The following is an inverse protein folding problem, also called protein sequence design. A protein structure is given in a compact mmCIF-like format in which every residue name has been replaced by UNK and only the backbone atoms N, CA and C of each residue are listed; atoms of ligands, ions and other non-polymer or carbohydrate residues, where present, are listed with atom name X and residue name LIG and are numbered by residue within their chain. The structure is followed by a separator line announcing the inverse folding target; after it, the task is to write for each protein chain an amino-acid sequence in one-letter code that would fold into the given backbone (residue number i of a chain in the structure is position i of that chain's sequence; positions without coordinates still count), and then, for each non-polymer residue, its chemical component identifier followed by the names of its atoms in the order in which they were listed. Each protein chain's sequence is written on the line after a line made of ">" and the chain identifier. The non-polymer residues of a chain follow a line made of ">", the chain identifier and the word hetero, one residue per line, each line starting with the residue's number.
data_IF_437397916940
#
_entry.id   IF_437397916940
#
_cell.length_a   1.000
_cell.length_b   1.000
_cell.length_c   1.000
_cell.angle_alpha   90.00
_cell.angle_beta   90.00
_cell.angle_gamma   90.00
#
_symmetry.space_group_name_H-M   'P 1'
#
loop_
_entity.id
_entity.type
_entity.pdbx_description
1 polymer ?
#
# COMPACT_ATOMS: atom_id res chain seq x y z
N UNK A 1 7.90 8.47 5.81
CA UNK A 1 6.92 8.80 4.96
C UNK A 1 5.48 8.31 5.46
N UNK A 2 4.47 9.19 5.88
CA UNK A 2 3.41 8.49 6.89
C UNK A 2 2.22 8.85 5.73
N UNK A 3 1.36 7.80 5.93
CA UNK A 3 -0.17 7.79 5.05
C UNK A 3 -1.07 7.29 5.62
N UNK A 4 -2.56 8.31 5.09
CA UNK A 4 -3.49 8.10 5.88
C UNK A 4 -4.65 7.80 4.60
N UNK A 5 -5.54 6.93 5.01
CA UNK A 5 -6.46 6.44 4.15
C UNK A 5 -7.35 7.02 4.74
N UNK A 6 -7.97 7.70 5.44
CA UNK A 6 -8.93 8.63 5.81
C UNK A 6 -9.85 7.98 7.00
N UNK A 7 -9.85 6.43 6.30
CA UNK A 7 -10.73 5.82 7.34
C UNK A 7 -10.34 4.14 7.71
N UNK A 8 -10.52 3.37 8.52
CA UNK A 8 -10.01 2.18 8.97
C UNK A 8 -10.16 1.29 7.75
N UNK A 9 -9.20 0.64 7.13
CA UNK A 9 -9.31 0.02 6.23
C UNK A 9 -8.53 -1.21 5.59
N UNK A 10 -9.22 -2.32 5.23
CA UNK A 10 -7.91 -2.84 4.92
C UNK A 10 -7.17 -2.78 3.65
N UNK A 11 -5.59 -2.65 4.39
CA UNK A 11 -4.55 -2.38 3.26
C UNK A 11 -3.87 -3.83 2.79
N UNK A 12 -3.71 -3.99 1.67
CA UNK A 12 -3.29 -5.53 1.07
C UNK A 12 -1.60 -5.07 1.27
N UNK A 13 -1.67 -3.33 0.63
CA UNK A 13 0.07 -3.43 0.49
C UNK A 13 0.48 -2.16 0.36
N UNK A 14 1.59 -1.63 -0.21
CA UNK A 14 2.42 -0.67 -0.87
C UNK A 14 2.46 -0.26 -2.10
N UNK A 15 2.33 0.96 -2.55
CA UNK A 15 2.78 0.89 -4.40
C UNK A 15 3.92 2.16 -4.12
N UNK A 16 5.01 2.02 -4.79
CA UNK A 16 6.04 2.91 -4.84
C UNK A 16 6.72 3.67 -5.68
N UNK A 17 6.99 4.53 -6.28
CA UNK A 17 7.80 5.00 -7.31
C UNK A 17 8.49 6.04 -6.66
N UNK A 18 9.69 6.10 -8.02
CA UNK A 18 10.88 6.70 -7.94
C UNK A 18 10.65 8.13 -7.77
N UNK A 19 11.75 9.35 -7.76
CA UNK A 19 11.61 10.30 -7.83
C UNK A 19 12.15 10.37 -9.76
N UNK A 20 12.03 11.22 -10.68
CA UNK A 20 12.04 11.90 -11.78
C UNK A 20 13.49 11.66 -11.58
N UNK A 21 14.93 10.95 -12.22
CA UNK A 21 15.99 11.58 -12.22
C UNK A 21 16.61 10.43 -10.90
N UNK A 22 17.70 10.24 -10.30
CA UNK A 22 18.83 9.39 -9.95
C UNK A 22 18.33 9.56 -8.53
N UNK A 23 16.95 9.68 -7.63
CA UNK A 23 16.79 9.57 -6.17
C UNK A 23 15.56 9.03 -5.78
N UNK A 24 15.87 7.93 -5.52
CA UNK A 24 14.82 6.17 -4.84
C UNK A 24 15.43 5.83 -3.65
N UNK A 25 14.07 5.25 -3.51
CA UNK A 25 14.14 4.56 -2.22
C UNK A 25 14.14 2.61 -2.29
N UNK A 26 15.13 2.18 -2.28
CA UNK A 26 15.72 0.73 -2.75
C UNK A 26 15.16 -0.35 -2.11
N UNK A 27 15.10 0.20 -0.34
CA UNK A 27 14.79 -0.99 0.85
C UNK A 27 14.05 -0.04 1.53
N UNK A 28 12.89 -0.32 2.22
CA UNK A 28 12.19 -0.06 3.71
C UNK A 28 11.47 -0.56 4.09
N UNK A 29 10.59 -0.70 5.77
CA UNK A 29 9.86 -1.44 6.49
C UNK A 29 8.90 -0.72 6.23
N UNK A 30 7.97 -1.24 6.61
CA UNK A 30 6.22 -0.45 7.18
C UNK A 30 5.51 -0.90 8.50
N UNK A 31 5.52 0.08 8.82
CA UNK A 31 4.44 0.04 9.82
C UNK A 31 3.30 0.25 9.84
N UNK A 32 1.97 0.16 10.77
CA UNK A 32 0.61 0.35 10.35
C UNK A 32 0.23 0.74 11.80
N UNK A 33 -1.58 1.60 12.25
CA UNK A 33 -1.85 1.68 12.78
C UNK A 33 -3.08 2.56 12.70
N UNK A 34 -4.43 1.92 13.20
CA UNK A 34 -5.37 2.31 13.87
C UNK A 34 -5.68 3.83 14.13
N UNK A 35 -5.12 4.13 15.10
CA UNK A 35 -5.41 5.60 16.36
C UNK A 35 -4.20 6.46 16.03
N UNK A 36 -3.04 6.28 15.06
CA UNK A 36 -1.74 7.06 15.12
C UNK A 36 -0.83 7.16 16.45
N UNK A 37 -1.41 6.53 17.14
CA UNK A 37 -0.70 6.69 18.60
C UNK A 37 0.23 5.10 19.04
N UNK A 38 -0.62 4.19 18.71
CA UNK A 38 -0.14 2.95 18.52
C UNK A 38 0.76 2.03 17.31
N UNK A 39 1.74 1.42 17.18
CA UNK A 39 2.11 1.50 15.99
C UNK A 39 3.06 0.15 15.79
N UNK A 40 2.75 -0.65 15.11
CA UNK A 40 2.72 -2.50 14.63
C UNK A 40 3.70 -2.19 13.40
N UNK A 41 4.80 -3.32 13.46
CA UNK A 41 5.67 -3.75 12.17
C UNK A 41 4.58 -4.67 11.34
N UNK A 42 4.29 -4.12 10.09
CA UNK A 42 4.08 -4.96 9.12
C UNK A 42 5.34 -6.16 9.37
N UNK A 43 4.57 -8.02 9.05
CA UNK A 43 5.52 -8.73 9.41
C UNK A 43 6.80 -8.83 9.61
N UNK A 44 6.58 -8.92 11.19
CA UNK A 44 7.60 -8.57 12.21
C UNK A 44 9.04 -7.88 11.39
N UNK A 45 8.68 -6.71 10.72
CA UNK A 45 9.58 -5.62 10.52
C UNK A 45 10.19 -6.65 9.14
N UNK A 46 9.63 -6.92 8.60
CA UNK A 46 10.18 -7.63 7.08
C UNK A 46 10.48 -6.21 6.08
N UNK A 47 11.62 -6.30 5.67
CA UNK A 47 12.33 -5.10 4.36
C UNK A 47 11.72 -5.59 2.99
N UNK A 48 10.88 -4.77 2.45
CA UNK A 48 10.51 -4.81 0.92
C UNK A 48 11.68 -4.23 0.12
N UNK A 49 11.26 -4.66 -0.71
CA UNK A 49 12.32 -4.48 -2.32
C UNK A 49 11.15 -2.77 -2.47
N UNK A 50 11.93 -1.83 -3.11
CA UNK A 50 11.69 -0.29 -3.71
C UNK A 50 11.84 -0.54 -4.77
N UNK A 51 12.27 0.65 -5.34
CA UNK A 51 12.24 0.93 -6.71
C UNK A 51 13.89 0.89 -7.35
N UNK A 52 13.77 0.43 -8.50
CA UNK A 52 15.35 0.53 -8.91
C UNK A 52 15.31 1.60 -10.28
N UNK A 53 14.49 2.10 -10.50
CA UNK A 53 14.44 3.12 -11.71
C UNK A 53 13.74 4.35 -10.94
N UNK A 54 13.10 5.36 -11.95
CA UNK A 54 12.86 6.39 -11.53
C UNK A 54 11.11 6.21 -12.00
N UNK A 55 10.76 5.70 -12.54
CA UNK A 55 9.31 5.78 -13.03
C UNK A 55 8.79 4.23 -12.89
N UNK A 56 9.15 3.21 -12.98
CA UNK A 56 8.32 1.96 -12.94
C UNK A 56 7.98 2.06 -11.21
N UNK A 57 6.36 1.35 -11.18
CA UNK A 57 5.15 1.31 -10.29
C UNK A 57 5.70 -0.12 -9.19
N UNK A 58 6.17 -0.07 -8.19
CA UNK A 58 6.36 -1.29 -7.45
C UNK A 58 5.61 -1.61 -6.84
N UNK A 59 5.02 -2.57 -6.35
CA UNK A 59 3.42 -3.10 -5.82
C UNK A 59 4.48 -4.12 -4.97
N UNK A 60 4.40 -3.70 -3.15
CA UNK A 60 4.82 -4.67 -2.42
C UNK A 60 3.66 -5.01 -1.16
N UNK A 61 3.49 -5.89 -1.77
CA UNK A 61 2.24 -7.03 -1.01
C UNK A 61 2.60 -7.45 0.43
N UNK A 62 1.75 -6.72 1.60
CA UNK A 62 1.79 -8.10 2.29
C UNK A 62 1.58 -9.33 2.79
N UNK A 63 1.80 -10.20 3.09
CA UNK A 63 1.55 -11.83 2.88
C UNK A 63 0.42 -11.85 3.60
N UNK A 64 -0.12 -11.02 4.59
CA UNK A 64 -1.90 -11.01 4.76
C UNK A 64 -1.94 -9.40 4.59
N UNK A 65 -3.64 -9.03 4.59
CA UNK A 65 -3.98 -7.15 4.90
C UNK A 65 -3.94 -6.97 6.27
N UNK A 66 -3.70 -5.63 6.68
CA UNK A 66 -3.75 -5.12 7.84
C UNK A 66 -5.03 -4.73 7.96
N UNK A 67 -5.72 -4.45 9.25
CA UNK A 67 -6.51 -3.26 9.12
C UNK A 67 -5.85 -1.47 10.10
N UNK A 68 -5.84 -1.13 9.14
CA UNK A 68 -5.32 0.38 10.04
C UNK A 68 -6.10 1.50 8.98
N UNK A 69 -5.73 2.86 9.68
CA UNK A 69 -6.07 4.18 9.08
C UNK A 69 -5.00 4.65 8.66
N UNK A 70 -3.63 4.84 9.41
CA UNK A 70 -2.36 5.88 9.03
C UNK A 70 -1.42 4.06 8.62
N UNK A 71 -0.25 4.51 8.32
CA UNK A 71 0.81 3.59 7.60
C UNK A 71 1.92 4.56 7.68
N UNK A 72 2.91 3.90 7.90
CA UNK A 72 4.17 4.94 7.95
C UNK A 72 5.58 3.54 7.14
N UNK A 73 5.91 4.47 6.43
CA UNK A 73 7.32 3.76 5.56
C UNK A 73 8.26 4.10 6.21
N UNK A 74 9.47 3.43 6.55
CA UNK A 74 10.71 3.69 6.80
C UNK A 74 11.77 3.07 5.93
N UNK A 75 12.23 4.18 4.91
CA UNK A 75 13.68 3.90 4.07
C UNK A 75 14.68 3.50 4.99
N UNK A 76 14.97 2.43 4.08
CA UNK A 76 16.50 1.55 4.72
C UNK A 76 17.91 1.95 3.73
N UNK A 77 17.57 2.27 2.46
CA UNK A 77 18.30 2.27 1.76
C UNK A 77 17.82 3.01 0.26
N UNK A 78 18.39 3.70 -0.39
CA UNK A 78 18.37 4.81 -1.15
C UNK A 78 19.26 4.90 -2.33
N UNK A 79 19.40 5.32 -3.37
CA UNK A 79 20.39 5.92 -4.71
C UNK A 79 20.31 7.14 -4.48
N UNK A 80 20.99 8.21 -4.11
CA UNK A 80 21.64 9.87 -4.06
C UNK A 80 20.77 10.36 -2.49
N UNK A 81 19.40 10.58 -2.36
CA UNK A 81 18.85 10.84 -1.52
C UNK A 81 17.51 9.87 -1.19
N UNK A 82 17.00 9.62 0.13
CA UNK A 82 15.63 9.01 0.35
C UNK A 82 14.38 9.35 -0.06
N UNK A 83 14.15 9.41 -1.30
CA UNK A 83 12.81 10.36 -2.58
C UNK A 83 12.40 9.29 -2.72
N UNK A 84 10.74 9.09 -2.64
CA UNK A 84 9.17 8.15 -3.07
C UNK A 84 8.53 9.09 -3.27
N UNK A 85 7.70 8.07 -4.34
CA UNK A 85 6.21 8.83 -4.17
C UNK A 85 5.84 7.03 -4.00
N UNK A 86 4.47 7.53 -2.62
CA UNK A 86 3.88 6.08 -2.35
C UNK A 86 2.36 6.24 -2.20
N UNK A 87 2.14 5.24 -2.48
CA UNK A 87 0.32 4.89 -2.32
C UNK A 87 0.22 3.32 -1.48
N UNK A 88 -1.35 3.59 -0.95
CA UNK A 88 -1.60 2.34 -0.21
C UNK A 88 -2.61 1.36 -1.21
N UNK A 89 -2.38 0.23 -1.64
CA UNK A 89 -3.20 -0.95 -2.10
C UNK A 89 -4.04 -1.31 -1.06
N UNK A 90 -5.21 -0.65 -1.11
CA UNK A 90 -6.52 -1.12 -0.45
C UNK A 90 -7.13 -2.30 -0.87
N UNK A 91 -8.01 -3.33 -0.53
CA UNK A 91 -9.29 -4.09 -0.47
C UNK A 91 -10.23 -3.38 -0.11
N UNK A 92 -10.99 -3.43 -1.37
CA UNK A 92 -12.21 -2.74 -1.37
C UNK A 92 -13.16 -3.77 -1.70
N UNK A 93 -14.05 -4.06 -0.85
CA UNK A 93 -15.63 -5.14 -0.94
C UNK A 93 -17.11 -4.28 -1.79
N UNK A 94 -17.21 -4.82 -2.57
CA UNK A 94 -18.64 -4.14 -2.80
C UNK A 94 -19.78 -5.46 -2.09
N UNK A 95 -20.42 -4.44 -1.48
CA UNK A 95 -21.47 -5.37 -0.49
C UNK A 95 -23.01 -5.69 -1.27
N UNK A 96 -23.54 -6.49 -1.36
CA UNK A 96 -24.90 -6.58 -2.25
C UNK A 96 -25.45 -7.51 -1.33
N UNK A 97 -26.65 -7.11 -0.76
CA UNK A 97 -27.70 -7.64 -0.19
C UNK A 97 -26.63 -7.95 1.58
N UNK A 98 -26.41 -7.55 2.12
CA UNK A 98 -25.74 -7.29 3.03
C UNK A 98 -24.47 -8.47 3.27
N UNK A 99 -24.04 -8.90 2.19
CA UNK A 99 -23.33 -9.68 2.07
C UNK A 99 -21.85 -9.48 1.26
N UNK A 100 -20.79 -9.11 1.12
CA UNK A 100 -19.57 -9.08 -0.18
C UNK A 100 -19.73 -9.50 -1.29
N UNK A 101 -20.25 -9.01 -2.18
CA UNK A 101 -20.34 -9.66 -3.78
C UNK A 101 -19.46 -9.62 -4.34
N UNK A 102 -18.20 -8.62 -4.46
CA UNK A 102 -16.95 -8.80 -5.25
C UNK A 102 -15.96 -7.76 -4.50
N UNK A 103 -14.67 -8.29 -4.63
CA UNK A 103 -13.50 -7.74 -3.95
C UNK A 103 -12.46 -7.09 -5.27
N UNK A 104 -11.88 -5.47 -4.77
CA UNK A 104 -11.32 -5.16 -5.75
C UNK A 104 -9.96 -4.57 -5.01
N UNK A 105 -8.69 -4.25 -6.08
CA UNK A 105 -7.73 -3.63 -5.14
C UNK A 105 -7.47 -2.42 -5.97
N UNK A 106 -7.56 -1.12 -5.31
CA UNK A 106 -7.36 -0.36 -5.54
C UNK A 106 -5.83 0.66 -5.02
N UNK A 107 -5.64 1.78 -5.86
CA UNK A 107 -4.50 2.69 -5.17
C UNK A 107 -5.39 4.05 -4.61
N UNK A 108 -4.49 3.90 -2.98
CA UNK A 108 -5.00 5.14 -2.63
C UNK A 108 -4.49 6.24 -2.63
N UNK A 109 -4.59 7.50 -2.92
CA UNK A 109 -3.02 8.43 -3.09
C UNK A 109 -3.56 9.40 -1.84
N UNK A 110 -2.35 9.14 -0.62
CA UNK A 110 -2.43 9.42 0.15
C UNK A 110 -1.93 11.18 0.33
N UNK A 111 -1.34 11.10 -0.50
CA UNK A 111 -1.12 13.15 -0.79
C UNK A 111 -0.85 13.45 -2.13
N UNK A 112 -0.20 14.81 -2.74
CA UNK A 112 -0.31 15.51 -3.44
C UNK A 112 0.81 14.96 -4.70
N UNK A 113 2.27 14.12 -3.88
CA UNK A 113 2.69 13.84 -5.12
C UNK A 113 2.14 12.72 -5.69
N UNK A 114 1.44 11.80 -5.51
CA UNK A 114 0.74 10.91 -6.33
C UNK A 114 -0.24 11.34 -7.51
N UNK A 115 0.11 13.01 -7.07
CA UNK A 115 -1.01 13.45 -8.13
C UNK A 115 -1.36 12.71 -10.39
N UNK A 116 -0.12 12.86 -10.12
CA UNK A 116 0.05 11.91 -11.94
C UNK A 116 0.41 10.42 -11.93
N UNK A 117 -0.16 10.10 -11.03
CA UNK A 117 -0.28 8.40 -10.59
C UNK A 117 -2.35 8.30 -11.08
N UNK A 118 -2.21 7.39 -12.23
CA UNK A 118 -3.75 7.47 -12.67
C UNK A 118 -4.44 6.39 -11.28
N UNK A 119 -5.21 6.84 -11.24
CA UNK A 119 -6.19 6.36 -10.13
C UNK A 119 -6.10 4.62 -10.58
N UNK A 120 -5.63 3.75 -10.16
CA UNK A 120 -5.47 2.45 -10.75
C UNK A 120 -6.88 1.44 -10.41
N UNK A 121 -8.01 2.46 -10.57
CA UNK A 121 -9.52 2.33 -10.62
C UNK A 121 -9.88 0.80 -10.83
N UNK A 122 -9.35 0.36 -11.89
CA UNK A 122 -9.73 -0.82 -12.51
C UNK A 122 -8.30 -2.05 -13.46
N UNK A 123 -7.79 -1.73 -12.03
CA UNK A 123 -6.83 -3.09 -11.90
C UNK A 123 -7.60 -4.27 -11.57
N UNK A 124 -8.74 -4.69 -12.47
CA UNK A 124 -9.17 -5.91 -12.38
C UNK A 124 -7.70 -7.13 -12.96
N UNK A 125 -7.19 -7.04 -11.97
CA UNK A 125 -5.77 -8.06 -11.90
C UNK A 125 -6.51 -9.60 -11.95
N UNK A 126 -6.68 -9.85 -13.43
CA UNK A 126 -7.07 -11.30 -13.80
C UNK A 126 -6.13 -12.25 -12.82
N UNK A 127 -6.18 -12.68 -11.59
CA UNK A 127 -5.19 -12.78 -10.67
C UNK A 127 -4.79 -12.98 -9.33
N UNK A 128 -5.88 -13.84 -8.40
CA UNK A 128 -5.84 -13.51 -7.33
C UNK A 128 -6.17 -12.55 -6.47
N UNK A 129 -7.58 -12.85 -6.39
CA UNK A 129 -8.47 -12.06 -5.68
C UNK A 129 -8.69 -12.51 -3.92
N UNK A 130 -7.78 -13.86 -4.17
CA UNK A 130 -7.42 -14.55 -3.06
C UNK A 130 -7.10 -13.59 -1.68
N UNK A 131 -6.36 -12.69 -2.17
CA UNK A 131 -5.91 -11.79 -1.01
C UNK A 131 -6.75 -11.00 0.11
N UNK A 132 -7.56 -10.42 -0.89
CA UNK A 132 -9.07 -9.74 -0.29
C UNK A 132 -9.90 -10.98 0.00
N UNK A 133 -10.10 -11.65 -0.40
CA UNK A 133 -11.03 -12.93 0.07
C UNK A 133 -10.62 -13.32 1.62
N UNK A 134 -9.80 -13.62 1.73
CA UNK A 134 -9.07 -13.83 3.17
C UNK A 134 -8.94 -12.70 4.26
N UNK A 135 -9.63 -11.56 3.49
CA UNK A 135 -9.87 -10.36 4.67
C UNK A 135 -10.91 -10.47 5.33
N UNK A 136 -12.16 -11.66 4.09
CA UNK A 136 -13.96 -11.34 4.81
C UNK A 136 -14.09 -12.47 5.39
N UNK A 137 -13.19 -14.01 5.73
CA UNK A 137 -13.82 -15.16 5.99
C UNK A 137 -12.81 -15.41 7.76
N UNK A 138 -12.58 -14.27 8.39
CA UNK A 138 -11.70 -14.25 9.36
C UNK A 138 -12.88 -13.40 10.47
N UNK A 139 -13.70 -13.51 10.47
CA UNK A 139 -15.07 -13.02 11.26
C UNK A 139 -15.94 -13.99 11.54
#
# INVERSE_FOLDING_TARGET
>A
MQLDAGDVTSIAGIVTQGRPGQQRVKQFTVKYSIDGETWFDVECGRIFVGNNDADTRVISKFSAPVKAKYVRIFPLDWDNHPSMRAGLLVCDATITAGKPSKWTLRIFKANSAMANMPDVSTLTYVGQVEVCLNCAVRL
#
